data_IF_436108512516
#
_entry.id   IF_436108512516
#
_cell.length_a   1.000
_cell.length_b   1.000
_cell.length_c   1.000
_cell.angle_alpha   90.00
_cell.angle_beta   90.00
_cell.angle_gamma   90.00
#
_symmetry.space_group_name_H-M   'P 1'
#
loop_
_entity.id
_entity.type
_entity.pdbx_description
1 polymer ?
#
# COMPACT_ATOMS: atom_id res chain seq x y z
N UNK A 1 -15.56 -16.56 -4.36
CA UNK A 1 -16.06 -16.13 -5.64
C UNK A 1 -14.89 -15.95 -6.72
N UNK A 2 -15.05 -14.85 -7.35
CA UNK A 2 -13.09 -15.07 -7.63
C UNK A 2 -12.75 -13.74 -8.03
N UNK A 3 -11.30 -13.07 -8.30
CA UNK A 3 -10.64 -12.07 -7.80
C UNK A 3 -11.45 -11.43 -9.48
N UNK A 4 -11.87 -12.11 -10.91
CA UNK A 4 -12.86 -11.65 -11.67
C UNK A 4 -14.05 -10.29 -11.34
N UNK A 5 -14.97 -10.90 -9.92
CA UNK A 5 -15.57 -10.29 -9.46
C UNK A 5 -15.27 -9.03 -8.81
N UNK A 6 -13.81 -8.49 -9.08
CA UNK A 6 -13.28 -7.11 -8.64
C UNK A 6 -13.98 -6.10 -10.18
N UNK A 7 -13.79 -7.17 -11.49
CA UNK A 7 -14.12 -6.35 -12.51
C UNK A 7 -15.42 -5.73 -12.27
N UNK A 8 -16.49 -6.34 -11.22
CA UNK A 8 -17.76 -5.61 -11.26
C UNK A 8 -17.65 -4.54 -10.78
N UNK A 9 -16.90 -3.94 -9.73
CA UNK A 9 -16.75 -2.36 -9.29
C UNK A 9 -16.70 -1.74 -9.98
N UNK A 10 -17.64 -0.73 -10.02
CA UNK A 10 -17.36 0.90 -11.04
C UNK A 10 -18.14 1.90 -9.79
N UNK A 11 -18.97 1.87 -9.02
CA UNK A 11 -19.27 2.96 -8.62
C UNK A 11 -18.90 3.17 -7.00
N UNK A 12 -18.90 4.86 -6.93
CA UNK A 12 -18.40 4.85 -5.43
C UNK A 12 -18.98 4.06 -4.09
N UNK A 13 -19.78 3.39 -4.22
CA UNK A 13 -20.72 2.26 -3.31
C UNK A 13 -19.86 1.12 -3.37
N UNK A 14 -19.44 0.21 -4.42
CA UNK A 14 -18.53 -0.94 -4.56
C UNK A 14 -17.25 -0.48 -4.10
N UNK A 15 -16.46 0.31 -4.46
CA UNK A 15 -15.12 0.82 -3.29
C UNK A 15 -15.25 1.58 -2.10
N UNK A 16 -16.49 1.43 -1.26
CA UNK A 16 -16.60 2.24 0.01
C UNK A 16 -15.53 1.13 0.82
N UNK A 17 -15.83 -0.32 0.99
CA UNK A 17 -15.28 -1.15 1.75
C UNK A 17 -13.42 -1.20 1.29
N UNK A 18 -13.12 -0.99 0.19
CA UNK A 18 -12.17 -0.86 -0.19
C UNK A 18 -11.12 0.27 0.41
N UNK A 19 -11.88 1.79 0.56
CA UNK A 19 -11.30 2.71 1.12
C UNK A 19 -11.30 2.65 2.41
N UNK A 20 -12.31 1.84 2.80
CA UNK A 20 -11.97 1.79 4.57
C UNK A 20 -11.26 0.44 5.01
N UNK A 21 -11.08 -0.25 3.84
CA UNK A 21 -9.81 -1.04 4.80
C UNK A 21 -8.68 -0.02 4.60
N UNK A 22 -8.61 0.16 3.55
CA UNK A 22 -6.88 1.20 2.98
C UNK A 22 -6.70 2.19 4.27
N UNK A 23 -7.98 3.12 5.11
CA UNK A 23 -7.98 3.82 5.49
C UNK A 23 -7.96 3.41 7.53
N UNK A 24 -8.12 2.23 7.76
CA UNK A 24 -8.37 1.28 8.86
C UNK A 24 -6.52 0.92 8.99
N UNK A 25 -6.07 0.49 8.00
CA UNK A 25 -4.58 0.43 7.51
C UNK A 25 -3.82 1.53 8.32
N UNK A 26 -3.75 2.80 6.96
CA UNK A 26 -3.16 3.92 7.33
C UNK A 26 -2.94 4.22 9.11
N UNK A 27 -4.72 4.09 9.92
CA UNK A 27 -5.11 4.17 10.80
C UNK A 27 -3.81 3.38 12.24
N UNK A 28 -3.79 2.08 11.63
CA UNK A 28 -2.71 1.44 12.66
C UNK A 28 -1.96 1.71 12.59
N UNK A 29 -0.80 1.57 11.44
CA UNK A 29 0.36 2.11 11.42
C UNK A 29 0.76 3.14 11.69
N UNK A 30 -0.11 4.12 11.88
CA UNK A 30 0.07 5.53 12.16
C UNK A 30 -0.02 5.41 13.95
N UNK A 31 -1.21 4.74 14.46
CA UNK A 31 -1.11 4.67 16.17
C UNK A 31 -0.25 3.81 16.43
N UNK A 32 0.63 2.32 14.96
CA UNK A 32 1.21 1.58 15.74
C UNK A 32 2.94 2.63 15.75
N UNK A 33 2.75 3.32 15.20
CA UNK A 33 3.86 4.42 15.27
C UNK A 33 4.15 5.68 16.16
N UNK A 34 2.95 5.70 16.68
CA UNK A 34 2.66 7.00 17.69
C UNK A 34 2.68 7.80 16.68
N UNK A 35 1.96 8.51 15.84
CA UNK A 35 1.92 9.98 15.26
C UNK A 35 0.68 10.18 15.53
N UNK A 36 0.26 11.50 15.01
CA UNK A 36 -0.73 12.04 15.48
C UNK A 36 -2.00 12.06 14.63
N UNK A 37 -2.81 11.30 14.92
CA UNK A 37 -4.14 11.21 13.67
C UNK A 37 -5.30 12.10 13.95
N UNK A 38 -5.24 12.65 14.91
CA UNK A 38 -6.14 13.71 14.68
C UNK A 38 -7.39 13.15 15.08
N UNK A 39 -8.11 13.44 13.82
CA UNK A 39 -9.61 13.42 13.56
C UNK A 39 -10.19 12.32 12.70
N UNK A 40 -9.14 11.74 12.21
CA UNK A 40 -8.46 10.81 11.08
C UNK A 40 -9.84 9.58 11.08
N UNK A 41 -9.54 8.91 11.97
CA UNK A 41 -10.48 8.06 12.77
C UNK A 41 -12.13 8.19 12.07
N UNK A 42 -12.57 9.54 12.91
CA UNK A 42 -13.88 10.01 12.63
C UNK A 42 -14.17 10.22 10.89
N UNK A 43 -13.00 10.75 10.55
CA UNK A 43 -13.20 11.39 9.07
C UNK A 43 -13.02 10.00 7.93
N UNK A 44 -12.55 9.12 8.06
CA UNK A 44 -12.73 7.94 7.18
C UNK A 44 -13.79 7.38 7.20
N UNK A 45 -14.12 7.06 8.44
CA UNK A 45 -15.79 6.59 8.88
C UNK A 45 -17.19 7.78 7.91
N UNK A 46 -16.89 8.64 8.44
CA UNK A 46 -17.79 9.60 7.28
C UNK A 46 -17.55 9.63 6.02
N UNK A 47 -16.09 9.53 5.22
CA UNK A 47 -16.25 9.40 4.02
C UNK A 47 -16.50 8.10 3.73
N UNK A 48 -16.42 6.81 4.40
CA UNK A 48 -16.75 5.41 3.31
C UNK A 48 -18.60 5.32 3.92
N UNK A 49 -18.87 5.69 5.33
CA UNK A 49 -20.50 6.01 4.68
C UNK A 49 -21.05 6.80 3.69
N UNK A 50 -20.77 8.01 3.38
CA UNK A 50 -21.11 8.63 1.93
C UNK A 50 -20.84 8.16 1.32
N UNK A 51 -19.56 7.66 0.67
CA UNK A 51 -19.54 6.57 -0.36
C UNK A 51 -20.34 5.84 -0.44
N UNK A 52 -20.73 4.70 0.40
CA UNK A 52 -21.72 3.68 0.61
C UNK A 52 -22.85 4.04 -0.16
N UNK A 53 -23.35 5.36 0.22
CA UNK A 53 -24.59 6.45 0.25
C UNK A 53 -24.60 6.93 -1.57
N UNK A 54 -23.31 6.58 -2.02
CA UNK A 54 -22.62 6.80 -3.25
C UNK A 54 -22.30 8.69 -3.47
N UNK A 55 -22.61 9.43 -2.47
CA UNK A 55 -22.08 10.72 -1.85
C UNK A 55 -20.86 11.06 -2.41
N UNK A 56 -20.30 11.85 -3.72
CA UNK A 56 -19.21 12.24 -3.63
C UNK A 56 -19.23 13.98 -3.28
N UNK A 57 -20.25 14.20 -3.04
CA UNK A 57 -19.66 16.28 -2.70
C UNK A 57 -19.22 16.23 -1.35
N UNK A 58 -18.02 15.84 -0.88
CA UNK A 58 -17.32 15.53 0.58
C UNK A 58 -16.92 16.98 0.74
N UNK A 59 -16.92 17.39 2.03
CA UNK A 59 -15.77 18.16 2.49
C UNK A 59 -14.13 18.05 1.40
N UNK A 60 -13.46 19.04 1.21
CA UNK A 60 -12.26 18.87 0.40
C UNK A 60 -10.99 18.08 1.24
N UNK A 61 -11.08 17.77 2.75
CA UNK A 61 -10.33 16.76 3.16
C UNK A 61 -10.41 15.54 3.07
N UNK A 62 -11.60 14.91 2.84
CA UNK A 62 -12.21 13.45 3.23
C UNK A 62 -12.09 13.24 1.41
N UNK A 63 -12.56 14.48 0.64
CA UNK A 63 -12.37 14.11 -0.46
C UNK A 63 -10.72 13.73 -1.19
N UNK A 64 -10.23 14.41 -0.32
CA UNK A 64 -8.21 14.43 -0.51
C UNK A 64 -8.20 12.99 -0.51
N UNK A 65 -8.63 12.59 1.20
CA UNK A 65 -7.89 11.51 1.73
C UNK A 65 -8.76 9.92 0.08
N UNK A 66 -10.14 10.19 0.46
CA UNK A 66 -10.56 8.89 -0.56
C UNK A 66 -9.71 8.97 -1.87
N UNK A 67 -9.46 10.26 -2.74
CA UNK A 67 -8.77 10.52 -4.00
C UNK A 67 -7.76 10.02 -3.77
N UNK A 68 -6.70 9.98 -2.64
CA UNK A 68 -5.67 9.84 -2.84
C UNK A 68 -5.13 8.51 -2.66
N UNK A 69 -6.42 7.36 -1.57
CA UNK A 69 -6.04 6.03 -1.52
C UNK A 69 -6.57 5.45 -2.64
N UNK A 70 -7.54 6.00 -3.71
CA UNK A 70 -7.90 5.12 -4.94
C UNK A 70 -7.05 5.56 -6.11
N UNK A 71 -6.19 7.14 -5.77
CA UNK A 71 -5.03 7.38 -6.83
C UNK A 71 -3.95 6.17 -6.75
N UNK A 72 -3.23 5.94 -5.45
CA UNK A 72 -2.14 5.51 -5.18
C UNK A 72 -2.33 3.62 -5.36
N UNK A 73 -3.90 3.36 -5.16
CA UNK A 73 -3.92 1.58 -5.58
C UNK A 73 -3.81 1.62 -6.93
N UNK A 74 -4.17 2.22 -7.52
CA UNK A 74 -4.58 2.56 -9.03
C UNK A 74 -2.95 2.56 -9.96
N UNK A 75 -1.92 3.08 -9.32
CA UNK A 75 -0.98 3.43 -10.01
C UNK A 75 0.12 2.20 -8.91
N UNK A 76 -0.11 1.71 -8.01
CA UNK A 76 0.42 0.48 -7.68
C UNK A 76 0.76 -0.50 -8.10
N UNK A 77 0.08 -1.26 -9.01
CA UNK A 77 0.46 -2.62 -9.22
C UNK A 77 1.28 -2.63 -10.61
N UNK A 78 1.07 -1.67 -11.27
CA UNK A 78 1.91 -1.44 -12.45
C UNK A 78 3.74 -1.40 -11.52
N UNK A 79 3.86 -0.28 -11.22
CA UNK A 79 5.18 -0.72 -10.82
C UNK A 79 5.61 -2.22 -9.96
N UNK A 80 4.67 -2.25 -9.00
CA UNK A 80 4.84 -4.12 -8.49
C UNK A 80 5.57 -4.99 -9.29
N UNK A 81 4.31 -5.03 -9.98
CA UNK A 81 4.64 -5.86 -11.07
C UNK A 81 5.74 -6.01 -12.01
N UNK A 82 6.44 -4.93 -11.80
CA UNK A 82 7.87 -4.68 -12.80
C UNK A 82 9.31 -5.19 -11.55
N UNK A 83 9.03 -5.21 -10.50
CA UNK A 83 10.02 -6.23 -9.55
C UNK A 83 9.60 -7.74 -9.86
N UNK A 84 8.51 -8.48 -10.16
CA UNK A 84 8.68 -9.47 -9.92
C UNK A 84 8.75 -10.34 -11.68
N UNK A 85 9.21 -11.70 -11.63
CA UNK A 85 9.22 -12.40 -12.89
C UNK A 85 7.96 -12.20 -13.80
N UNK A 86 8.54 -11.80 -15.02
CA UNK A 86 7.73 -11.88 -16.30
C UNK A 86 6.90 -11.94 -16.02
N UNK A 87 6.87 -13.61 -16.02
CA UNK A 87 5.28 -14.60 -16.17
C UNK A 87 4.14 -13.94 -15.27
N UNK A 88 4.90 -13.29 -14.01
CA UNK A 88 3.46 -13.04 -13.50
C UNK A 88 3.39 -11.37 -13.44
N UNK A 89 4.17 -10.62 -13.88
CA UNK A 89 3.73 -9.55 -14.37
C UNK A 89 2.36 -9.88 -15.73
N UNK A 90 3.00 -10.59 -17.00
CA UNK A 90 2.12 -10.78 -18.02
C UNK A 90 0.47 -11.48 -17.39
N UNK A 91 0.64 -12.61 -16.30
CA UNK A 91 -0.60 -12.82 -16.03
C UNK A 91 -1.31 -11.68 -15.26
N UNK A 92 -0.80 -10.63 -14.82
CA UNK A 92 -1.63 -9.66 -13.73
C UNK A 92 -2.09 -8.66 -14.74
N UNK A 93 -1.14 -8.31 -15.74
CA UNK A 93 -1.09 -6.96 -16.71
C UNK A 93 -2.78 -6.94 -17.03
N UNK A 94 -3.65 -7.38 -17.49
CA UNK A 94 -5.14 -7.49 -17.89
C UNK A 94 -5.84 -6.92 -16.48
N UNK A 95 -5.87 -7.71 -15.32
CA UNK A 95 -6.53 -7.39 -14.49
C UNK A 95 -6.07 -5.84 -13.49
N UNK A 96 -4.72 -5.70 -13.23
CA UNK A 96 -3.99 -4.46 -13.22
C UNK A 96 -4.54 -3.52 -13.88
N UNK A 97 -4.46 -3.47 -15.37
CA UNK A 97 -5.14 -2.43 -16.38
C UNK A 97 -6.43 -2.14 -16.38
N UNK A 98 -7.02 -2.87 -15.39
CA UNK A 98 -8.76 -2.94 -15.22
C UNK A 98 -9.04 -2.31 -14.16
N UNK A 99 -8.40 -2.48 -12.74
CA UNK A 99 -8.24 -2.30 -12.11
C UNK A 99 -7.94 -0.68 -12.03
N UNK A 100 -6.69 -0.20 -11.96
CA UNK A 100 -6.44 1.11 -12.59
C UNK A 100 -7.22 2.19 -12.94
N UNK A 101 -8.07 1.55 -14.00
CA UNK A 101 -8.79 2.37 -14.80
C UNK A 101 -10.41 2.63 -13.96
N UNK A 102 -10.63 1.54 -13.10
CA UNK A 102 -11.51 1.64 -12.49
C UNK A 102 -11.71 2.89 -11.50
N UNK A 103 -10.29 2.58 -10.51
CA UNK A 103 -9.94 3.31 -9.34
C UNK A 103 -9.79 4.47 -9.80
N UNK A 104 -9.15 5.09 -11.06
CA UNK A 104 -9.41 6.35 -11.54
C UNK A 104 -10.46 7.14 -11.59
N UNK A 105 -11.51 6.50 -12.51
CA UNK A 105 -12.70 6.45 -12.76
C UNK A 105 -13.31 7.01 -11.24
N UNK A 106 -13.69 6.18 -10.20
CA UNK A 106 -13.79 6.97 -9.02
C UNK A 106 -13.20 7.73 -8.45
N UNK A 107 -11.81 7.55 -8.14
CA UNK A 107 -11.14 8.78 -7.55
C UNK A 107 -11.15 10.26 -8.29
N UNK A 108 -11.71 10.30 -9.67
CA UNK A 108 -11.98 11.59 -9.99
C UNK A 108 -13.36 11.82 -10.13
N UNK A 109 -14.25 11.19 -9.33
CA UNK A 109 -15.29 12.15 -9.01
C UNK A 109 -15.33 12.71 -7.46
N UNK A 110 -14.61 12.26 -6.78
CA UNK A 110 -13.97 12.94 -5.52
C UNK A 110 -13.21 14.00 -5.43
N UNK A 111 -12.17 13.70 -6.77
CA UNK A 111 -11.13 15.27 -7.17
C UNK A 111 -12.19 16.28 -7.77
N UNK A 112 -13.15 16.15 -7.85
CA UNK A 112 -14.05 17.22 -8.23
C UNK A 112 -14.05 18.24 -7.40
N UNK A 113 -13.87 19.46 -7.69
CA UNK A 113 -13.29 20.76 -6.84
C UNK A 113 -12.77 21.16 -6.02
N UNK A 114 -11.43 19.71 -6.04
CA UNK A 114 -9.74 20.07 -5.43
C UNK A 114 -9.34 20.91 -6.14
N UNK A 115 -8.44 21.75 -5.40
CA UNK A 115 -7.24 22.59 -6.35
C UNK A 115 -6.59 22.01 -6.45
N UNK A 116 -6.29 20.51 -6.52
CA UNK A 116 -4.86 19.62 -6.88
C UNK A 116 -5.40 18.55 -6.39
N UNK A 117 -4.85 17.49 -6.72
CA UNK A 117 -4.73 15.88 -6.16
C UNK A 117 -3.24 15.66 -6.62
N UNK A 118 -2.37 15.05 -5.87
CA UNK A 118 -1.28 14.50 -5.91
C UNK A 118 -1.22 12.53 -6.36
N UNK A 119 -0.16 11.99 -6.81
CA UNK A 119 -0.49 10.77 -7.18
C UNK A 119 1.19 10.01 -7.16
N UNK A 120 1.31 9.40 -5.91
CA UNK A 120 2.48 8.77 -5.59
C UNK A 120 3.18 8.87 -6.81
N UNK A 121 4.85 8.69 -6.75
CA UNK A 121 5.42 7.80 -7.76
C UNK A 121 5.97 6.82 -7.01
N UNK A 122 5.84 5.21 -7.14
CA UNK A 122 6.14 4.41 -6.83
C UNK A 122 8.01 4.23 -7.56
N UNK A 123 9.27 3.60 -6.47
CA UNK A 123 10.00 3.29 -7.12
C UNK A 123 10.05 1.82 -7.90
N UNK A 124 10.33 1.76 -9.20
CA UNK A 124 10.96 0.47 -10.10
C UNK A 124 12.16 -0.39 -9.95
N UNK A 125 12.29 -1.28 -10.49
CA UNK A 125 13.84 -1.93 -10.23
C UNK A 125 14.74 -0.77 -11.01
N UNK A 126 14.54 0.01 -11.77
CA UNK A 126 15.34 0.61 -12.62
C UNK A 126 15.41 1.62 -11.92
N UNK A 127 15.02 2.14 -10.55
CA UNK A 127 15.01 3.61 -9.73
C UNK A 127 15.75 3.06 -8.58
N UNK A 128 16.47 1.32 -8.69
CA UNK A 128 16.93 1.27 -7.36
C UNK A 128 17.97 0.28 -7.17
N UNK A 129 19.70 1.49 -7.14
CA UNK A 129 20.82 0.91 -7.49
C UNK A 129 21.61 0.31 -5.78
N UNK A 130 22.09 -0.41 -5.96
CA UNK A 130 22.86 -1.22 -4.89
C UNK A 130 24.08 -2.06 -5.88
N UNK A 131 25.71 -0.90 -5.67
CA UNK A 131 26.58 -0.98 -5.82
C UNK A 131 26.65 -1.03 -7.20
N UNK A 132 25.87 -0.21 -7.89
CA UNK A 132 25.77 0.42 -9.60
C UNK A 132 25.15 -0.88 -10.40
N UNK A 133 24.63 -1.69 -9.91
CA UNK A 133 23.21 -2.56 -10.49
C UNK A 133 22.11 -2.17 -9.84
N UNK A 134 20.97 -3.07 -10.88
CA UNK A 134 19.68 -2.62 -10.28
C UNK A 134 19.97 -3.69 -8.90
N UNK A 135 18.57 -3.16 -8.07
CA UNK A 135 18.75 -4.05 -6.86
C UNK A 135 18.01 -5.11 -7.17
N UNK A 136 17.82 -5.85 -8.33
CA UNK A 136 16.96 -6.94 -8.03
C UNK A 136 18.12 -8.12 -8.58
N UNK A 137 19.39 -7.22 -8.54
CA UNK A 137 20.65 -8.47 -9.05
C UNK A 137 20.78 -9.38 -7.63
N UNK A 138 20.39 -8.56 -6.54
CA UNK A 138 21.00 -9.00 -5.06
C UNK A 138 20.07 -9.81 -4.14
N UNK A 139 18.55 -9.99 -5.14
CA UNK A 139 17.44 -10.82 -4.34
C UNK A 139 17.36 -12.13 -5.05
N UNK A 140 17.12 -12.98 -4.83
CA UNK A 140 16.58 -14.63 -5.79
C UNK A 140 15.73 -15.21 -5.39
N UNK A 141 14.47 -15.55 -6.37
CA UNK A 141 13.15 -16.03 -6.34
C UNK A 141 12.07 -15.27 -6.26
N UNK A 142 10.95 -15.74 -6.33
CA UNK A 142 10.08 -14.95 -6.39
C UNK A 142 9.41 -14.38 -5.09
N UNK A 143 9.25 -15.14 -3.69
CA UNK A 143 9.14 -14.48 -2.65
C UNK A 143 10.23 -13.14 -2.24
N UNK A 144 11.36 -13.62 -2.23
CA UNK A 144 12.65 -12.54 -1.65
C UNK A 144 12.24 -10.92 -2.51
N UNK A 145 11.77 -11.55 -3.63
CA UNK A 145 11.49 -10.31 -4.87
C UNK A 145 9.94 -9.46 -4.32
N UNK A 146 9.02 -10.12 -3.69
CA UNK A 146 7.42 -10.14 -3.48
C UNK A 146 8.15 -9.36 -2.34
N UNK A 147 8.59 -9.76 -1.16
CA UNK A 147 9.16 -9.47 -0.06
C UNK A 147 9.69 -7.70 -0.13
N UNK A 148 10.51 -7.64 -1.00
CA UNK A 148 11.59 -6.60 -1.32
C UNK A 148 10.68 -5.54 -1.73
N UNK A 149 9.71 -5.54 -3.15
CA UNK A 149 8.84 -4.72 -3.79
C UNK A 149 7.78 -4.37 -2.52
N UNK A 150 7.52 -5.56 -2.01
CA UNK A 150 6.10 -5.23 -1.04
C UNK A 150 7.21 -3.86 0.33
N UNK A 151 7.91 -4.34 0.84
CA UNK A 151 8.93 -3.45 2.17
C UNK A 151 9.05 -2.14 1.00
N UNK A 152 8.90 -1.63 0.05
CA UNK A 152 9.54 -0.67 -0.29
C UNK A 152 8.08 0.50 -0.96
N UNK A 153 7.63 -0.36 -1.89
CA UNK A 153 6.08 0.14 -2.34
C UNK A 153 5.33 0.71 -1.55
N UNK A 154 4.92 -0.03 -0.71
CA UNK A 154 4.59 0.11 0.86
C UNK A 154 4.39 1.59 1.57
N UNK A 155 5.87 1.73 1.96
CA UNK A 155 6.70 2.43 2.45
C UNK A 155 5.87 4.11 1.62
N UNK A 156 6.40 3.95 0.34
CA UNK A 156 5.86 5.00 -0.86
C UNK A 156 4.16 4.80 -0.30
N UNK A 157 3.37 4.29 -0.55
CA UNK A 157 1.87 4.25 -0.92
C UNK A 157 1.21 4.90 0.94
N UNK A 158 2.05 4.56 1.62
CA UNK A 158 1.83 4.79 3.33
C UNK A 158 2.09 6.85 3.53
N UNK A 159 3.71 6.50 2.98
CA UNK A 159 3.81 7.71 3.30
C UNK A 159 2.71 9.11 2.20
N UNK A 160 2.59 8.27 1.44
CA UNK A 160 1.74 9.46 0.03
C UNK A 160 0.01 9.27 0.52
N UNK A 161 -0.28 8.48 1.40
CA UNK A 161 -1.94 8.10 1.81
C UNK A 161 -1.84 8.86 3.00
N UNK A 162 -1.35 8.75 4.11
CA UNK A 162 -1.11 9.55 5.52
C UNK A 162 -1.06 10.98 5.05
N UNK A 163 -0.26 11.60 4.42
CA UNK A 163 0.03 12.85 4.29
C UNK A 163 -0.60 13.54 3.47
N UNK A 164 -1.46 12.76 2.41
CA UNK A 164 -2.93 13.58 2.04
C UNK A 164 -4.45 13.12 2.84
N UNK A 165 -4.19 12.13 3.63
CA UNK A 165 -5.14 12.64 4.71
C UNK A 165 -4.80 13.04 6.32
N UNK A 166 -3.93 13.81 6.09
CA UNK A 166 -3.60 14.67 7.08
C UNK A 166 -2.71 14.11 8.69
N UNK A 167 -2.04 12.95 7.96
CA UNK A 167 -1.54 12.42 9.47
C UNK A 167 0.23 12.82 8.81
N UNK A 168 0.62 13.54 9.97
CA UNK A 168 2.49 14.17 9.79
C UNK A 168 2.96 12.84 10.05
N UNK A 169 3.88 12.83 9.00
CA UNK A 169 4.90 10.78 8.60
C UNK A 169 6.28 11.99 8.95
N UNK A 170 6.94 11.91 10.24
CA UNK A 170 8.53 12.37 9.97
C UNK A 170 9.28 11.93 9.11
N UNK A 171 9.41 12.85 7.68
CA UNK A 171 10.32 12.58 6.58
C UNK A 171 11.74 12.08 6.61
N UNK A 172 12.07 12.21 7.88
CA UNK A 172 13.60 11.60 8.21
C UNK A 172 13.52 9.93 8.20
N UNK A 173 12.22 9.80 8.88
CA UNK A 173 12.24 8.27 9.17
C UNK A 173 11.65 7.55 7.89
N UNK A 174 10.83 8.50 7.02
CA UNK A 174 11.00 7.47 5.86
C UNK A 174 11.74 7.73 4.95
N UNK A 175 12.51 8.45 4.72
CA UNK A 175 13.97 9.13 4.04
C UNK A 175 14.94 7.42 4.78
N UNK A 176 14.53 7.39 5.88
CA UNK A 176 16.08 6.47 7.12
C UNK A 176 15.25 4.67 6.22
N UNK A 177 13.86 4.69 6.35
CA UNK A 177 13.30 3.17 6.58
C UNK A 177 13.68 3.39 4.90
N UNK A 178 13.69 3.43 3.86
CA UNK A 178 13.60 3.46 2.44
C UNK A 178 15.21 2.97 2.16
N UNK A 179 15.89 3.73 3.15
CA UNK A 179 17.55 3.30 2.52
C UNK A 179 18.04 2.65 3.52
N UNK A 180 16.88 1.82 4.97
CA UNK A 180 17.69 0.48 5.59
C UNK A 180 16.80 -0.37 4.84
N UNK A 181 15.35 -0.34 4.63
CA UNK A 181 14.38 -1.57 3.77
C UNK A 181 15.55 -2.29 2.57
N UNK A 182 15.78 -0.95 1.69
CA UNK A 182 16.91 -1.56 0.43
C UNK A 182 18.40 -2.39 0.83
N UNK A 183 19.26 -2.01 2.04
CA UNK A 183 20.27 -2.29 2.86
C UNK A 183 20.13 -3.55 3.20
N UNK A 184 19.01 -3.69 3.63
CA UNK A 184 18.63 -4.99 4.47
C UNK A 184 18.11 -6.18 3.26
N UNK A 185 17.30 -5.87 2.62
CA UNK A 185 17.11 -6.79 1.70
C UNK A 185 18.01 -7.25 0.48
N UNK A 186 18.59 -6.50 0.26
CA UNK A 186 20.24 -6.67 -0.77
C UNK A 186 21.16 -7.33 -0.16
N UNK A 187 20.83 -7.70 1.00
CA UNK A 187 22.25 -8.61 2.19
C UNK A 187 22.94 -7.42 2.53
N UNK A 188 22.76 -6.45 2.19
CA UNK A 188 24.25 -5.04 2.47
C UNK A 188 24.24 -4.91 3.92
N UNK A 189 23.02 -5.45 4.72
CA UNK A 189 23.09 -5.16 6.34
C UNK A 189 21.76 -6.45 6.77
N UNK A 190 22.50 -6.88 8.20
CA UNK A 190 21.92 -7.76 8.44
C UNK A 190 20.81 -7.57 9.83
N UNK A 191 20.28 -6.30 10.04
CA UNK A 191 19.16 -5.95 10.24
C UNK A 191 18.35 -4.63 10.44
N UNK A 192 17.76 -4.26 10.94
CA UNK A 192 17.07 -3.00 10.92
C UNK A 192 16.88 -2.15 12.17
N UNK A 193 17.28 -0.57 11.90
CA UNK A 193 17.11 0.03 13.52
C UNK A 193 16.05 -0.50 13.59
N UNK A 194 15.58 0.08 15.01
CA UNK A 194 14.48 -0.55 16.23
C UNK A 194 13.14 0.47 15.64
N UNK A 195 13.22 1.65 15.11
CA UNK A 195 12.06 2.11 14.49
C UNK A 195 11.88 1.71 13.50
N UNK A 196 12.79 1.73 12.67
CA UNK A 196 12.76 1.05 10.92
C UNK A 196 12.15 -0.21 11.31
N UNK A 197 12.27 -1.19 11.53
CA UNK A 197 11.95 -2.34 12.07
C UNK A 197 10.37 -2.89 12.50
N UNK A 198 10.11 -1.37 13.34
CA UNK A 198 9.05 -1.80 13.89
C UNK A 198 7.99 -1.00 12.54
N UNK A 199 8.65 0.11 12.27
CA UNK A 199 7.58 0.63 10.80
C UNK A 199 7.31 -0.40 9.90
N UNK A 200 8.15 -1.41 9.49
CA UNK A 200 8.38 -1.90 8.69
C UNK A 200 7.37 -3.35 8.59
N UNK A 201 7.57 -3.80 10.12
CA UNK A 201 6.43 -4.65 10.68
C UNK A 201 4.78 -3.89 10.76
N UNK A 202 4.64 -3.20 10.95
CA UNK A 202 3.76 -2.49 10.85
C UNK A 202 3.28 -2.33 9.33
N UNK A 203 3.85 -2.07 8.67
CA UNK A 203 3.71 -1.77 6.87
C UNK A 203 3.03 -3.55 6.61
N UNK A 204 4.09 -4.47 6.62
CA UNK A 204 3.50 -5.80 6.64
C UNK A 204 2.11 -6.51 7.00
N UNK A 205 1.59 -5.49 8.12
CA UNK A 205 0.39 -6.17 8.81
C UNK A 205 -0.74 -5.72 6.97
N UNK A 206 -0.78 -5.59 6.12
CA UNK A 206 -1.14 -5.51 4.69
C UNK A 206 -1.55 -6.86 4.22
N UNK A 207 -0.65 -7.75 5.00
CA UNK A 207 -1.50 -9.51 5.36
C UNK A 207 -2.98 -9.56 5.84
N UNK A 208 -3.25 -8.42 6.93
CA UNK A 208 -4.68 -8.24 6.92
C UNK A 208 -5.24 -7.75 5.89
N UNK A 209 -5.07 -6.58 5.49
CA UNK A 209 -6.10 -5.62 4.48
C UNK A 209 -5.93 -6.94 3.40
N UNK A 210 -5.59 -7.97 2.90
CA UNK A 210 -5.52 -8.58 1.56
C UNK A 210 -6.27 -9.74 1.88
N UNK A 211 -6.78 -10.26 3.62
CA UNK A 211 -7.14 -10.97 3.75
C UNK A 211 -8.85 -10.23 4.09
N UNK A 212 -9.08 -8.85 4.12
CA UNK A 212 -9.97 -7.84 4.42
C UNK A 212 -10.61 -7.69 3.53
N UNK A 213 -10.12 -7.13 2.19
CA UNK A 213 -10.58 -7.25 0.82
C UNK A 213 -11.22 -8.54 0.41
N UNK A 214 -10.34 -9.28 0.56
CA UNK A 214 -10.78 -11.03 -0.03
C UNK A 214 -12.21 -11.60 0.74
N UNK A 215 -12.52 -11.11 2.11
CA UNK A 215 -13.68 -11.51 2.86
C UNK A 215 -14.36 -10.25 2.23
N UNK A 216 -14.60 -9.00 1.96
CA UNK A 216 -15.47 -7.83 2.10
C UNK A 216 -15.87 -7.92 0.49
N UNK A 217 -15.01 -8.82 -0.87
CA UNK A 217 -15.42 -8.67 -1.78
C UNK A 217 -15.63 -10.52 -2.07
N UNK A 218 -15.48 -11.21 -0.92
CA UNK A 218 -15.62 -12.74 -1.66
C UNK A 218 -15.14 -13.59 -2.08
N UNK A 219 -13.84 -12.75 -2.78
CA UNK A 219 -12.97 -13.44 -3.52
C UNK A 219 -12.74 -14.97 -3.69
N UNK A 220 -12.34 -15.41 -2.54
CA UNK A 220 -11.81 -16.87 -2.14
C UNK A 220 -10.36 -16.74 -3.13
N UNK A 221 -9.91 -16.05 -3.25
CA UNK A 221 -8.87 -16.04 -4.21
C UNK A 221 -7.56 -17.08 -3.74
N UNK A 222 -7.09 -18.40 -4.40
CA UNK A 222 -5.68 -18.83 -3.59
C UNK A 222 -4.51 -17.82 -4.11
N UNK A 223 -4.85 -17.04 -4.88
CA UNK A 223 -3.57 -16.30 -5.36
C UNK A 223 -3.15 -15.34 -3.98
N UNK A 224 -4.19 -14.37 -3.68
CA UNK A 224 -4.58 -13.96 -2.26
C UNK A 224 -3.96 -14.61 -1.06
N UNK A 225 -4.52 -15.55 -0.71
CA UNK A 225 -3.83 -16.05 0.31
C UNK A 225 -2.13 -17.09 0.29
N UNK A 226 -1.68 -16.67 -0.99
CA UNK A 226 -0.03 -16.76 -1.55
C UNK A 226 0.52 -15.48 -0.47
N UNK A 227 -0.06 -14.50 -1.34
CA UNK A 227 -0.34 -13.33 -0.63
C UNK A 227 0.22 -12.61 0.98
N UNK A 228 -1.10 -13.29 1.23
CA UNK A 228 -1.55 -13.06 2.93
C UNK A 228 -0.24 -13.84 3.54
N UNK A 229 0.28 -15.42 3.02
CA UNK A 229 1.18 -16.19 3.96
C UNK A 229 2.64 -15.43 3.96
N UNK A 230 3.03 -14.96 2.49
CA UNK A 230 4.43 -14.34 2.36
C UNK A 230 4.71 -12.74 3.02
N UNK A 231 3.40 -11.96 3.02
CA UNK A 231 3.43 -11.24 4.54
C UNK A 231 3.53 -11.82 5.56
N UNK A 232 2.78 -11.80 5.92
CA UNK A 232 2.69 -12.90 7.40
C UNK A 232 3.74 -13.47 7.87
N UNK A 233 4.29 -14.01 7.28
CA UNK A 233 5.70 -15.03 7.34
C UNK A 233 6.88 -13.68 7.33
N UNK A 234 6.59 -12.43 6.61
CA UNK A 234 7.72 -11.62 6.57
C UNK A 234 7.37 -10.84 7.76
N UNK A 235 6.09 -10.20 8.62
CA UNK A 235 5.84 -9.43 9.73
C UNK A 235 6.38 -10.25 11.07
N UNK A 236 6.14 -11.32 10.93
CA UNK A 236 6.51 -12.25 11.86
C UNK A 236 8.14 -12.79 12.22
N UNK A 237 8.66 -12.41 11.19
CA UNK A 237 10.15 -12.58 10.98
C UNK A 237 11.07 -11.24 11.90
N UNK A 238 9.93 -9.81 11.05
CA UNK A 238 10.71 -8.80 11.72
C UNK A 238 10.20 -8.72 13.38
N UNK A 239 9.18 -8.98 13.54
CA UNK A 239 8.81 -8.83 14.83
C UNK A 239 9.54 -9.95 15.68
N UNK A 240 9.95 -10.94 15.43
CA UNK A 240 11.11 -11.47 16.19
C UNK A 240 12.82 -11.17 16.04
N UNK A 241 12.94 -10.47 15.01
CA UNK A 241 14.18 -10.00 15.15
C UNK A 241 14.64 -9.01 16.26
N UNK A 242 16.11 -9.44 16.84
CA UNK A 242 16.26 -8.37 18.14
C UNK A 242 16.50 -7.05 17.27
N UNK A 243 16.40 -5.98 18.28
CA UNK A 243 16.79 -4.60 17.72
C UNK A 243 18.16 -4.46 18.14
N UNK A 244 18.36 -4.03 16.76
CA UNK A 244 20.22 -3.63 16.36
C UNK A 244 20.01 -2.07 16.88
N UNK A 245 20.66 -1.77 17.88
CA UNK A 245 20.95 -0.25 18.21
C UNK A 245 21.98 0.34 17.49
N UNK A 246 21.73 1.83 17.31
CA UNK A 246 21.69 2.78 16.76
C UNK A 246 23.72 2.84 16.29
#
# INVERSE_FOLDING_TARGET
MTVISLLRLDSPADFADWYRVGAEYVLTVSEGMGFETGTFEADFREATNAMRDGDTDLRPELARSVAADLLADAVFSDPFCEWMPLWYELALAPFVQAADYRLRRVAREYATGLDHVSVPRFSRPRDVYVDGRSALAHVDGFVDQFVFADALLHLEWYDHVARESGIDVPRSLVERTRRETVDYYTGRREGLSEDVRRFQELLFADDVWVRDIDDAYGLDSALFGVWERILRDERRRLAAMAPKSE
#
